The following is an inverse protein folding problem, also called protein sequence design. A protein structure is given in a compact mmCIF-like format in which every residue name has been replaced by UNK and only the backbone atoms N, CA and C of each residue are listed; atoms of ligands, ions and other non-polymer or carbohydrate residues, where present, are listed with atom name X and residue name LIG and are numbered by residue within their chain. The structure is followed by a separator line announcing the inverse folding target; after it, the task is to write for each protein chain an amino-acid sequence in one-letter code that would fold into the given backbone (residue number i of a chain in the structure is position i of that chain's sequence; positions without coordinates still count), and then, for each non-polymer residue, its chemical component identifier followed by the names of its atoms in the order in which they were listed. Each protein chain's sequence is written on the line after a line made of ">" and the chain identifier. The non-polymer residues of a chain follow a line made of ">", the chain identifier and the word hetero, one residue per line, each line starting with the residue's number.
data_IF_649772091004
#
_entry.id   IF_649772091004
#
_cell.length_a   1.000
_cell.length_b   1.000
_cell.length_c   1.000
_cell.angle_alpha   90.00
_cell.angle_beta   90.00
_cell.angle_gamma   90.00
#
_symmetry.space_group_name_H-M   'P 1'
#
loop_
_entity.id
_entity.type
_entity.pdbx_description
1 polymer ?
#
# COMPACT_ATOMS: atom_id res chain seq x y z
N UNK A 1 -18.35 16.85 48.00
CA UNK A 1 -17.40 16.23 46.92
C UNK A 1 -18.05 15.74 45.79
N UNK A 2 -17.61 16.59 44.44
CA UNK A 2 -18.03 15.84 43.24
C UNK A 2 -17.13 14.67 42.82
N UNK A 3 -17.73 13.58 41.98
CA UNK A 3 -17.29 12.75 41.58
C UNK A 3 -16.80 12.76 40.23
N UNK A 4 -15.43 12.03 40.27
CA UNK A 4 -14.70 12.15 39.14
C UNK A 4 -15.17 10.91 38.12
N UNK A 5 -16.00 11.01 37.46
CA UNK A 5 -16.44 9.86 36.82
C UNK A 5 -14.84 10.10 35.60
N UNK A 6 -14.40 8.62 35.27
CA UNK A 6 -13.52 8.68 34.15
C UNK A 6 -14.23 8.75 32.83
N UNK A 7 -14.05 9.18 31.77
CA UNK A 7 -14.04 8.55 30.68
C UNK A 7 -14.16 7.16 29.65
N UNK A 8 -15.47 7.08 29.78
CA UNK A 8 -15.91 6.16 28.93
C UNK A 8 -14.68 5.91 27.56
N UNK A 9 -14.27 4.22 27.88
CA UNK A 9 -13.38 4.03 26.32
C UNK A 9 -14.40 3.15 25.82
N UNK A 10 -15.19 3.73 25.27
CA UNK A 10 -16.07 3.63 24.32
C UNK A 10 -15.14 3.37 23.06
N UNK A 11 -14.93 2.39 22.29
CA UNK A 11 -14.59 1.88 21.27
C UNK A 11 -15.32 2.94 20.18
N UNK A 12 -14.75 3.79 19.28
CA UNK A 12 -15.43 4.67 18.28
C UNK A 12 -16.27 2.96 17.56
N UNK A 13 -17.43 3.29 17.46
CA UNK A 13 -18.56 2.05 16.46
C UNK A 13 -17.64 2.44 14.98
N UNK A 14 -17.75 0.86 14.74
CA UNK A 14 -17.08 0.34 13.71
C UNK A 14 -17.74 1.81 12.14
N UNK A 15 -17.29 2.86 12.02
CA UNK A 15 -17.94 3.80 11.14
C UNK A 15 -18.70 2.90 10.15
N UNK A 16 -19.74 3.74 8.90
CA UNK A 16 -20.54 3.79 8.04
C UNK A 16 -20.06 2.76 6.73
N UNK A 17 -18.59 2.50 7.04
CA UNK A 17 -17.69 2.03 5.78
C UNK A 17 -17.68 0.33 6.36
N UNK A 18 -18.37 -0.25 7.58
CA UNK A 18 -18.28 -1.55 7.83
C UNK A 18 -19.44 -2.13 8.13
N UNK A 19 -20.65 -1.04 7.91
CA UNK A 19 -22.42 -1.76 7.59
C UNK A 19 -22.55 -2.04 6.26
N UNK A 20 -21.72 -2.86 5.62
CA UNK A 20 -22.03 -3.25 4.60
C UNK A 20 -22.78 -4.66 4.85
N UNK A 21 -23.71 -5.36 4.75
CA UNK A 21 -24.40 -6.55 4.86
C UNK A 21 -23.48 -7.43 4.41
N UNK A 22 -22.60 -7.45 3.28
CA UNK A 22 -21.78 -8.65 2.18
C UNK A 22 -20.78 -8.75 3.67
N UNK A 23 -20.28 -7.89 4.12
CA UNK A 23 -19.05 -7.69 5.41
C UNK A 23 -19.54 -8.47 6.73
N UNK A 24 -20.75 -8.86 6.74
CA UNK A 24 -20.67 -9.12 8.14
C UNK A 24 -20.09 -10.97 8.97
N UNK A 25 -19.50 -11.69 7.70
CA UNK A 25 -19.02 -12.60 7.72
C UNK A 25 -17.06 -12.74 8.58
N UNK A 26 -17.27 -11.07 8.03
CA UNK A 26 -15.43 -10.83 8.09
C UNK A 26 -16.19 -10.24 9.74
N UNK A 27 -14.47 -10.11 10.77
CA UNK A 27 -14.05 -9.70 12.13
C UNK A 27 -15.02 -8.31 12.01
N UNK A 28 -15.80 -7.96 12.35
CA UNK A 28 -16.94 -6.53 12.75
C UNK A 28 -15.52 -5.55 13.59
N UNK A 29 -14.30 -6.08 14.32
CA UNK A 29 -13.76 -5.43 14.76
C UNK A 29 -12.14 -5.21 14.19
N UNK A 30 -11.93 -4.92 13.06
CA UNK A 30 -10.76 -4.44 12.26
C UNK A 30 -9.71 -3.86 13.20
N UNK A 31 -8.37 -4.24 13.31
CA UNK A 31 -7.71 -3.48 13.73
C UNK A 31 -6.78 -2.14 13.16
N UNK A 32 -7.31 -1.09 13.66
CA UNK A 32 -7.39 -0.15 12.74
C UNK A 32 -5.59 0.11 12.65
N UNK A 33 -5.46 0.86 11.26
CA UNK A 33 -3.80 0.84 11.06
C UNK A 33 -3.17 1.82 12.29
N UNK A 34 -1.74 0.85 12.62
CA UNK A 34 -1.09 1.58 13.69
C UNK A 34 -1.24 3.18 13.10
N UNK A 35 -0.98 4.40 14.39
CA UNK A 35 -0.62 5.64 14.15
C UNK A 35 1.13 6.11 13.88
N UNK A 36 1.90 5.18 14.39
CA UNK A 36 3.26 4.86 13.88
C UNK A 36 3.05 4.94 12.28
N UNK A 37 2.39 4.11 11.59
CA UNK A 37 2.36 3.75 10.03
C UNK A 37 1.67 5.08 9.28
N UNK A 38 1.07 5.27 9.94
CA UNK A 38 -0.12 6.29 9.38
C UNK A 38 1.13 7.78 9.47
N UNK A 39 1.72 8.32 10.53
CA UNK A 39 3.40 9.38 10.40
C UNK A 39 3.99 8.62 9.41
N UNK A 40 4.82 7.25 9.40
CA UNK A 40 5.59 6.93 8.67
C UNK A 40 5.24 7.31 7.09
N UNK A 41 4.13 6.62 6.69
CA UNK A 41 3.95 7.53 5.27
C UNK A 41 3.62 8.88 4.99
N UNK A 42 3.25 9.91 5.74
CA UNK A 42 3.65 11.06 5.67
C UNK A 42 5.22 11.56 5.93
N UNK A 43 5.76 11.14 6.33
CA UNK A 43 7.86 11.61 5.96
C UNK A 43 7.65 10.69 4.90
N UNK A 44 7.26 9.68 4.56
CA UNK A 44 7.79 9.24 3.48
C UNK A 44 7.72 9.98 2.27
N UNK A 45 6.30 10.41 2.24
CA UNK A 45 5.73 11.56 1.29
C UNK A 45 6.82 12.83 0.96
N UNK A 46 7.02 13.07 1.92
CA UNK A 46 7.81 14.49 2.34
C UNK A 46 9.45 14.21 1.85
N UNK A 47 10.22 12.75 2.44
CA UNK A 47 11.12 12.91 2.14
C UNK A 47 11.66 12.45 0.22
N UNK A 48 10.57 11.74 -0.11
CA UNK A 48 10.67 11.31 -1.40
C UNK A 48 10.21 12.83 -2.40
N UNK A 49 9.23 13.56 -2.19
CA UNK A 49 9.38 14.83 -2.64
C UNK A 49 10.39 15.85 -2.48
N UNK A 50 11.17 16.03 -1.67
CA UNK A 50 12.83 16.35 -1.73
C UNK A 50 13.96 15.78 -2.46
N UNK A 51 13.70 14.19 -2.37
CA UNK A 51 14.56 13.80 -3.36
C UNK A 51 14.08 13.64 -4.69
N UNK A 52 12.82 14.07 -5.11
CA UNK A 52 12.52 14.04 -6.90
C UNK A 52 13.12 15.36 -7.13
N UNK A 53 12.93 16.37 -6.08
CA UNK A 53 13.35 18.12 -6.61
C UNK A 53 15.29 17.79 -6.80
N UNK A 54 15.43 16.91 -6.59
CA UNK A 54 17.43 16.59 -7.12
C UNK A 54 17.15 16.30 -8.71
N UNK A 55 18.12 17.51 -9.24
CA UNK A 55 18.40 16.83 -10.45
C UNK A 55 19.32 15.79 -10.74
N UNK A 56 19.26 14.91 -11.87
CA UNK A 56 20.29 13.88 -12.27
C UNK A 56 21.84 14.33 -12.09
N UNK A 57 21.88 15.27 -12.99
CA UNK A 57 23.31 16.08 -13.09
C UNK A 57 23.78 16.45 -11.77
N UNK A 58 23.09 16.62 -10.50
CA UNK A 58 23.63 16.50 -9.40
C UNK A 58 23.64 15.49 -8.01
N UNK A 59 23.79 14.49 -8.73
CA UNK A 59 23.74 12.41 -7.91
C UNK A 59 24.99 12.64 -7.98
N UNK A 60 25.99 13.44 -8.88
CA UNK A 60 27.72 12.96 -8.04
C UNK A 60 28.31 14.64 -7.66
N UNK A 61 27.55 15.06 -7.64
CA UNK A 61 27.59 16.20 -6.43
C UNK A 61 28.14 15.65 -4.64
N UNK A 62 28.90 15.93 -3.98
CA UNK A 62 29.56 15.74 -2.63
C UNK A 62 28.27 16.22 -1.72
N UNK A 63 27.87 15.38 -0.97
CA UNK A 63 27.09 16.07 0.50
C UNK A 63 28.38 15.39 1.86
N UNK A 64 28.10 15.82 2.71
CA UNK A 64 29.01 15.10 3.93
C UNK A 64 28.01 14.32 5.02
N UNK A 65 28.06 13.11 4.32
CA UNK A 65 27.53 12.32 5.55
C UNK A 65 27.80 12.25 7.08
N UNK A 66 27.30 12.53 8.00
CA UNK A 66 27.68 12.76 9.58
C UNK A 66 29.33 13.40 9.72
N UNK A 67 29.77 13.47 9.02
CA UNK A 67 31.14 13.97 8.95
C UNK A 67 32.01 13.42 9.29
N UNK A 68 31.55 12.06 8.24
CA UNK A 68 32.61 10.81 8.06
C UNK A 68 33.04 10.76 6.48
N UNK A 69 33.09 12.05 5.82
CA UNK A 69 33.74 12.64 4.42
C UNK A 69 33.03 12.81 3.20
N UNK A 70 33.56 13.23 2.13
CA UNK A 70 32.49 12.98 1.55
C UNK A 70 32.01 11.90 0.03
N UNK A 71 30.73 11.78 0.42
CA UNK A 71 30.30 10.79 -0.33
C UNK A 71 29.43 11.55 -1.36
N UNK A 72 29.52 11.08 -2.52
CA UNK A 72 28.10 11.04 -3.47
C UNK A 72 26.80 11.20 -3.11
N UNK A 73 26.12 12.49 -3.45
CA UNK A 73 24.61 12.82 -3.36
C UNK A 73 23.42 11.40 -3.50
N UNK A 74 23.71 10.91 -4.91
CA UNK A 74 23.28 9.45 -5.13
C UNK A 74 23.22 8.07 -3.97
N UNK A 75 24.33 8.29 -3.06
CA UNK A 75 24.53 7.65 -1.66
C UNK A 75 23.54 7.74 -0.84
N UNK A 76 23.22 8.91 -0.92
CA UNK A 76 21.70 9.06 0.36
C UNK A 76 20.50 8.56 -0.03
N UNK A 77 20.16 8.12 -1.22
CA UNK A 77 18.96 7.36 -1.51
C UNK A 77 19.16 5.96 -1.37
N UNK A 78 20.79 5.48 -1.17
CA UNK A 78 21.33 3.71 -0.79
C UNK A 78 20.67 4.32 0.76
N UNK A 79 21.18 5.28 1.60
CA UNK A 79 21.41 5.07 3.07
C UNK A 79 20.17 5.13 3.60
N UNK A 80 19.37 5.76 3.02
CA UNK A 80 17.94 5.88 3.25
C UNK A 80 17.53 4.78 3.37
N UNK A 81 17.14 3.93 2.22
CA UNK A 81 17.35 2.24 1.67
C UNK A 81 17.73 1.66 2.71
N UNK A 82 18.60 1.49 2.85
CA UNK A 82 19.15 0.89 3.91
C UNK A 82 19.11 1.04 5.26
N UNK A 83 18.32 2.18 5.87
CA UNK A 83 18.05 2.46 7.05
C UNK A 83 16.50 1.36 7.45
N UNK A 84 15.39 1.93 5.97
CA UNK A 84 14.58 1.03 6.05
C UNK A 84 14.51 -0.49 5.96
N UNK A 85 15.65 -1.24 5.25
CA UNK A 85 15.72 -2.68 4.95
C UNK A 85 16.27 -2.85 6.80
N UNK A 86 16.69 -2.12 7.69
CA UNK A 86 17.52 -2.67 8.98
C UNK A 86 16.36 -2.40 9.92
N UNK A 87 15.32 -1.51 9.69
CA UNK A 87 13.93 -1.18 10.31
C UNK A 87 12.79 -2.76 10.06
N UNK A 88 13.12 -2.76 8.76
CA UNK A 88 12.69 -4.02 8.38
C UNK A 88 13.08 -5.50 9.20
N UNK A 89 14.37 -5.31 9.13
CA UNK A 89 14.71 -6.61 10.04
C UNK A 89 14.45 -6.75 11.42
N UNK A 90 14.51 -5.40 11.87
CA UNK A 90 14.23 -5.13 13.68
C UNK A 90 12.88 -5.71 13.85
N UNK A 91 12.19 -5.41 12.69
CA UNK A 91 10.19 -5.70 12.89
C UNK A 91 10.08 -7.12 12.63
N UNK A 92 11.15 -7.96 11.99
CA UNK A 92 10.74 -8.85 11.61
C UNK A 92 11.09 -9.78 12.88
N UNK A 93 12.48 -9.74 13.71
CA UNK A 93 13.18 -9.98 14.91
C UNK A 93 12.25 -10.15 16.36
N UNK A 94 11.38 -9.07 16.14
CA UNK A 94 10.75 -8.99 17.49
C UNK A 94 9.16 -9.09 16.91
N UNK A 95 8.83 -9.51 15.80
CA UNK A 95 7.70 -10.53 15.53
C UNK A 95 8.01 -11.54 16.26
N UNK A 96 9.29 -12.00 15.79
CA UNK A 96 9.30 -14.01 15.91
C UNK A 96 9.68 -13.80 17.48
N UNK A 97 10.17 -12.67 18.78
CA UNK A 97 10.32 -13.12 19.78
C UNK A 97 9.23 -12.52 20.57
N UNK A 98 8.01 -12.23 19.53
CA UNK A 98 7.06 -11.95 20.34
C UNK A 98 5.93 -13.35 19.54
N UNK A 99 6.58 -14.23 19.37
CA UNK A 99 6.27 -15.17 19.05
C UNK A 99 4.51 -14.84 18.06
N UNK A 100 4.82 -13.88 17.34
CA UNK A 100 3.45 -13.60 16.10
C UNK A 100 3.81 -14.21 14.82
N UNK A 101 2.88 -15.32 14.75
CA UNK A 101 2.51 -15.90 13.54
C UNK A 101 2.04 -15.87 12.44
N UNK A 102 2.41 -14.80 11.56
CA UNK A 102 1.63 -14.59 9.72
C UNK A 102 0.87 -15.60 10.03
N UNK A 103 -0.56 -15.19 9.79
CA UNK A 103 -1.48 -16.17 8.54
C UNK A 103 -1.40 -16.51 7.54
N UNK A 104 -1.46 -17.18 6.72
CA UNK A 104 -1.25 -17.11 5.35
C UNK A 104 -2.14 -16.17 4.99
N UNK A 105 -3.48 -15.78 5.32
CA UNK A 105 -4.01 -14.60 4.58
C UNK A 105 -3.33 -13.26 4.87
N UNK A 106 -2.59 -13.37 6.12
CA UNK A 106 -1.55 -12.17 6.20
C UNK A 106 -0.75 -11.86 5.33
N UNK A 107 -0.34 -13.11 5.06
CA UNK A 107 1.44 -13.02 4.38
C UNK A 107 0.28 -12.78 2.71
N UNK A 108 -0.69 -12.98 2.24
CA UNK A 108 -1.19 -12.69 1.11
C UNK A 108 -1.15 -11.08 0.93
N UNK A 109 -1.99 -10.78 1.96
CA UNK A 109 -2.35 -9.09 1.95
C UNK A 109 -1.40 -8.38 2.04
N UNK A 110 0.02 -8.64 3.10
CA UNK A 110 1.19 -8.20 3.01
C UNK A 110 1.92 -8.28 1.70
N UNK A 111 1.73 -9.01 0.79
CA UNK A 111 2.12 -8.99 -0.61
C UNK A 111 1.44 -7.68 -1.31
N UNK A 112 0.17 -7.66 -0.97
CA UNK A 112 -0.65 -6.42 -1.59
C UNK A 112 -0.41 -4.99 -1.73
N UNK A 113 0.17 -5.08 0.28
CA UNK A 113 1.26 -3.72 0.45
C UNK A 113 2.29 -3.84 -0.56
N UNK A 114 3.08 -4.34 -0.23
CA UNK A 114 4.45 -4.07 -1.64
C UNK A 114 4.10 -3.71 -2.90
N UNK A 115 2.89 -4.58 -3.36
CA UNK A 115 3.00 -3.96 -4.96
C UNK A 115 2.37 -2.92 -4.66
N UNK A 116 1.45 -2.02 -3.88
CA UNK A 116 0.74 -1.00 -3.64
C UNK A 116 1.95 -0.01 -3.86
N UNK A 117 3.00 0.11 -2.92
CA UNK A 117 4.10 0.77 -2.35
C UNK A 117 5.37 0.91 -4.04
N UNK A 118 5.43 -0.37 -4.91
CA UNK A 118 5.78 -0.35 -5.90
C UNK A 118 5.26 0.17 -7.17
N UNK A 119 3.87 0.30 -6.88
CA UNK A 119 2.84 1.21 -7.89
C UNK A 119 3.31 2.89 -7.37
N UNK A 120 3.34 3.33 -6.42
CA UNK A 120 3.36 4.41 -5.83
C UNK A 120 5.29 4.72 -5.95
N UNK A 121 5.72 4.52 -6.11
CA UNK A 121 7.24 4.74 -6.32
C UNK A 121 7.45 4.67 -8.14
N UNK A 122 6.37 4.05 -9.00
CA UNK A 122 6.24 4.12 -10.35
C UNK A 122 5.16 5.73 -10.88
N UNK A 123 5.01 6.09 -9.98
CA UNK A 123 3.48 6.62 -9.67
C UNK A 123 4.33 8.31 -9.19
N UNK A 124 5.08 8.28 -8.56
CA UNK A 124 5.58 9.16 -7.62
C UNK A 124 6.22 10.81 -8.58
N UNK A 125 6.62 10.29 -9.70
CA UNK A 125 7.49 11.58 -10.51
C UNK A 125 6.33 12.12 -11.53
N UNK A 126 5.25 11.88 -11.59
CA UNK A 126 4.61 11.91 -12.49
C UNK A 126 3.25 13.16 -11.92
N UNK A 127 3.15 14.12 -13.04
CA UNK A 127 2.02 15.21 -12.53
C UNK A 127 0.86 14.55 -13.23
N UNK A 128 -0.04 15.40 -12.99
CA UNK A 128 -1.71 15.31 -13.54
C UNK A 128 -1.69 15.23 -15.30
N UNK A 129 -0.71 15.64 -15.77
CA UNK A 129 -0.93 15.93 -17.33
C UNK A 129 -0.92 14.10 -18.32
N UNK A 130 0.21 13.60 -17.50
CA UNK A 130 0.31 12.24 -18.04
C UNK A 130 -1.08 11.81 -17.75
N UNK A 131 -1.98 11.81 -16.85
CA UNK A 131 -3.12 10.58 -16.84
C UNK A 131 -4.33 10.67 -17.86
N UNK A 132 -4.28 11.41 -18.34
CA UNK A 132 -5.55 11.29 -19.91
C UNK A 132 -4.20 11.77 -21.37
N UNK A 133 -3.12 10.99 -21.39
CA UNK A 133 -2.53 11.02 -22.54
C UNK A 133 -2.85 9.95 -22.98
N UNK A 134 -3.27 9.76 -24.17
CA UNK A 134 -3.28 9.38 -24.76
C UNK A 134 -2.18 8.24 -26.09
N UNK A 135 -1.67 7.27 -25.34
CA UNK A 135 -0.96 6.36 -25.97
C UNK A 135 -0.30 5.85 -27.05
N UNK A 136 -1.84 5.66 -27.65
CA UNK A 136 -2.18 5.34 -28.89
C UNK A 136 -2.82 3.71 -29.17
N UNK A 137 -2.92 2.93 -29.79
CA UNK A 137 -3.02 1.48 -29.84
C UNK A 137 -3.91 0.96 -29.39
N UNK A 138 -5.11 1.71 -29.05
CA UNK A 138 -6.45 1.29 -28.23
C UNK A 138 -5.48 0.65 -27.03
N UNK A 139 -4.75 1.07 -26.06
CA UNK A 139 -4.09 0.75 -24.72
C UNK A 139 -4.63 2.02 -23.62
N UNK A 140 -4.95 1.58 -22.89
CA UNK A 140 -5.57 2.10 -21.77
C UNK A 140 -4.40 3.33 -21.18
N UNK A 141 -4.86 4.79 -20.79
CA UNK A 141 -4.29 5.67 -19.87
C UNK A 141 -3.55 5.76 -18.74
N UNK A 142 -2.96 6.15 -18.43
CA UNK A 142 -2.68 6.09 -17.20
C UNK A 142 -3.95 5.96 -16.41
N UNK A 143 -4.98 6.98 -16.05
CA UNK A 143 -6.12 7.15 -15.56
C UNK A 143 -6.78 6.01 -15.65
N UNK A 144 -6.98 5.26 -16.59
CA UNK A 144 -7.77 4.44 -17.29
C UNK A 144 -7.42 3.19 -16.62
N UNK A 145 -6.30 2.60 -16.25
CA UNK A 145 -5.56 2.07 -15.52
C UNK A 145 -5.48 1.92 -14.16
N UNK A 146 -5.24 3.19 -13.79
CA UNK A 146 -5.44 3.59 -11.69
C UNK A 146 -6.76 3.20 -11.65
N UNK A 147 -7.76 3.82 -12.38
CA UNK A 147 -9.20 3.70 -12.52
C UNK A 147 -9.67 2.05 -12.31
N UNK A 148 -9.45 1.12 -13.26
CA UNK A 148 -9.13 -0.16 -12.62
C UNK A 148 -8.73 -0.71 -11.91
N UNK A 149 -7.27 -0.27 -11.20
CA UNK A 149 -6.82 -0.74 -10.50
C UNK A 149 -7.64 -0.55 -8.86
N UNK A 150 -8.22 0.57 -8.95
CA UNK A 150 -9.06 0.84 -7.36
C UNK A 150 -10.27 0.62 -7.72
N UNK A 151 -11.16 0.24 -8.70
CA UNK A 151 -12.00 -1.00 -8.80
C UNK A 151 -12.00 -1.71 -8.42
N UNK A 152 -10.97 -2.79 -8.92
CA UNK A 152 -11.05 -3.71 -9.12
C UNK A 152 -10.42 -4.59 -7.33
N UNK A 153 -9.41 -3.62 -6.90
CA UNK A 153 -9.12 -3.67 -5.17
C UNK A 153 -10.43 -3.83 -4.40
N UNK A 154 -11.26 -3.16 -4.82
CA UNK A 154 -12.53 -3.15 -4.05
C UNK A 154 -13.54 -4.14 -4.18
N UNK A 155 -13.54 -4.66 -5.39
CA UNK A 155 -14.38 -6.03 -6.11
C UNK A 155 -13.61 -7.21 -5.60
N UNK A 156 -12.42 -6.96 -5.13
CA UNK A 156 -11.63 -8.41 -4.67
C UNK A 156 -12.17 -8.83 -3.38
N UNK A 157 -12.29 -7.92 -2.31
CA UNK A 157 -12.41 -7.56 -0.96
C UNK A 157 -13.51 -8.04 -0.87
N UNK A 158 -14.40 -6.90 -1.41
CA UNK A 158 -16.20 -7.49 -1.58
C UNK A 158 -16.65 -8.68 -1.77
N UNK A 159 -16.25 -8.72 -2.77
CA UNK A 159 -16.86 -9.91 -3.35
C UNK A 159 -16.01 -11.54 -2.98
N UNK A 160 -14.77 -11.40 -2.86
CA UNK A 160 -14.07 -12.47 -1.62
C UNK A 160 -15.50 -12.51 -0.65
N UNK A 161 -16.15 -11.34 0.21
CA UNK A 161 -16.74 -11.43 1.49
C UNK A 161 -18.32 -12.26 0.83
N UNK A 162 -18.71 -11.84 -0.45
CA UNK A 162 -19.97 -12.56 -0.78
C UNK A 162 -19.88 -13.93 -1.16
N UNK A 163 -19.24 -14.27 -1.50
CA UNK A 163 -18.01 -15.71 -1.52
C UNK A 163 -18.00 -16.40 -0.30
N UNK A 164 -17.98 -16.14 0.57
CA UNK A 164 -17.61 -16.85 1.81
C UNK A 164 -18.98 -16.58 2.81
N UNK A 165 -19.82 -15.82 2.28
CA UNK A 165 -21.77 -15.79 2.85
C UNK A 165 -22.54 -17.08 2.59
N UNK A 166 -21.72 -17.65 1.11
CA UNK A 166 -22.51 -18.41 -0.01
C UNK A 166 -21.94 -19.80 0.37
N UNK A 167 -20.53 -19.60 1.05
CA UNK A 167 -20.45 -21.20 1.41
C UNK A 167 -20.59 -22.65 1.36
N UNK A 168 -21.70 -22.60 2.10
CA UNK A 168 -22.61 -23.37 2.17
C UNK A 168 -24.20 -23.58 1.27
N UNK A 169 -24.25 -22.74 0.37
CA UNK A 169 -25.25 -22.81 -0.69
C UNK A 169 -25.51 -24.08 -1.78
N UNK A 170 -25.96 -24.77 -1.32
CA UNK A 170 -26.50 -26.11 -2.61
C UNK A 170 -25.89 -25.57 -3.71
N UNK A 171 -26.91 -24.48 -4.32
CA UNK A 171 -27.36 -24.17 -5.91
C UNK A 171 -25.89 -22.87 -5.60
N UNK A 172 -24.54 -23.11 -6.16
CA UNK A 172 -23.56 -22.48 -5.78
C UNK A 172 -23.50 -21.24 -7.00
N UNK A 173 -23.90 -19.94 -7.06
CA UNK A 173 -24.15 -19.46 -8.67
C UNK A 173 -22.60 -19.54 -9.14
N UNK A 174 -22.46 -19.30 -10.75
CA UNK A 174 -21.14 -19.34 -11.45
C UNK A 174 -20.17 -17.71 -11.08
N UNK A 175 -21.58 -16.88 -10.81
CA UNK A 175 -20.77 -15.59 -10.96
C UNK A 175 -21.43 -14.89 -10.28
N UNK A 176 -20.90 -13.90 -9.39
CA UNK A 176 -21.55 -12.87 -8.74
C UNK A 176 -22.53 -11.62 -9.55
N UNK A 177 -24.17 -11.70 -9.00
CA UNK A 177 -24.80 -11.33 -9.92
C UNK A 177 -24.60 -9.48 -10.54
N UNK A 178 -24.71 -9.47 -11.55
CA UNK A 178 -24.20 -8.26 -12.45
C UNK A 178 -25.21 -6.99 -11.59
N UNK A 179 -26.18 -6.98 -10.82
CA UNK A 179 -26.87 -6.36 -10.08
C UNK A 179 -25.98 -5.46 -8.79
N UNK A 180 -25.43 -6.31 -8.34
CA UNK A 180 -24.36 -5.95 -7.28
C UNK A 180 -23.30 -5.48 -7.90
N UNK A 181 -22.58 -5.71 -8.86
CA UNK A 181 -21.63 -4.92 -9.54
C UNK A 181 -22.07 -3.50 -9.50
N UNK A 182 -23.01 -3.69 -10.22
CA UNK A 182 -23.56 -1.95 -11.10
C UNK A 182 -23.83 -0.83 -9.69
N UNK A 183 -24.17 -2.01 -8.22
CA UNK A 183 -24.01 -0.81 -7.12
C UNK A 183 -22.78 -0.65 -6.93
N UNK A 184 -21.94 -0.97 -7.31
CA UNK A 184 -20.34 -0.57 -6.90
C UNK A 184 -19.84 1.10 -7.68
N UNK A 185 -19.22 2.08 -7.09
CA UNK A 185 -18.60 3.27 -8.10
C UNK A 185 -18.16 2.60 -9.15
N UNK A 186 -18.23 2.96 -10.41
CA UNK A 186 -17.55 2.84 -11.59
C UNK A 186 -16.31 3.34 -12.04
N UNK A 187 -15.05 2.30 -12.80
CA UNK A 187 -13.98 2.62 -12.44
C UNK A 187 -13.70 4.03 -13.14
N UNK A 188 -14.85 5.00 -13.88
CA UNK A 188 -15.04 6.47 -14.05
C UNK A 188 -14.56 7.07 -13.23
N UNK A 189 -15.86 6.84 -11.70
CA UNK A 189 -15.99 7.40 -10.86
C UNK A 189 -14.61 7.00 -9.61
N UNK A 190 -13.89 6.12 -9.74
CA UNK A 190 -12.93 5.62 -9.17
C UNK A 190 -11.69 6.10 -9.40
N UNK A 191 -11.55 6.40 -10.65
CA UNK A 191 -10.66 7.11 -11.81
C UNK A 191 -10.92 9.22 -11.09
N UNK A 192 -11.56 9.64 -10.69
CA UNK A 192 -12.04 10.48 -10.95
C UNK A 192 -10.96 11.84 -9.79
N UNK A 193 -10.40 12.59 -10.00
CA UNK A 193 -9.84 13.73 -9.18
C UNK A 193 -8.16 13.66 -10.25
N UNK A 194 -7.01 14.45 -9.59
CA UNK A 194 -5.69 14.13 -9.87
C UNK A 194 -5.15 13.13 -9.22
N UNK A 195 -3.69 12.58 -9.79
CA UNK A 195 -3.42 11.40 -9.45
C UNK A 195 -3.27 11.57 -7.94
N UNK A 196 -2.96 12.70 -6.95
CA UNK A 196 -2.87 12.43 -6.13
C UNK A 196 -4.07 11.70 -5.19
N UNK A 197 -5.59 12.21 -5.78
CA UNK A 197 -6.62 11.83 -5.15
C UNK A 197 -6.78 9.92 -5.74
N UNK A 198 -6.40 9.84 -6.91
CA UNK A 198 -6.79 8.35 -7.38
C UNK A 198 -5.48 7.83 -6.41
N UNK A 199 -4.48 7.93 -5.80
CA UNK A 199 -3.78 7.14 -4.80
C UNK A 199 -4.08 7.20 -3.74
N UNK A 200 -4.46 8.15 -3.33
CA UNK A 200 -5.08 7.98 -1.66
C UNK A 200 -6.85 7.47 -1.57
N UNK A 201 -7.06 7.13 -2.75
CA UNK A 201 -8.28 6.27 -2.97
C UNK A 201 -8.25 4.57 -3.03
N UNK A 202 -6.90 4.40 -3.82
CA UNK A 202 -6.46 2.90 -3.64
C UNK A 202 -5.44 2.93 -2.04
N UNK A 203 -4.62 3.82 -1.76
CA UNK A 203 -4.47 3.42 0.13
C UNK A 203 -5.40 2.84 0.48
N UNK A 204 -6.41 3.81 0.84
CA UNK A 204 -8.10 3.99 1.52
C UNK A 204 -8.35 2.14 1.63
N UNK A 205 -8.63 1.76 -0.16
CA UNK A 205 -9.25 0.95 -0.23
C UNK A 205 -7.94 -0.99 0.22
N UNK A 206 -6.75 -0.45 -0.16
CA UNK A 206 -5.81 -1.67 0.48
C UNK A 206 -5.97 -1.88 2.21
N UNK A 207 -5.80 -0.48 2.73
CA UNK A 207 -6.11 -0.45 4.00
C UNK A 207 -6.95 -1.19 4.74
N UNK A 208 -8.29 -1.17 4.04
CA UNK A 208 -9.79 -1.44 4.57
C UNK A 208 -9.74 -2.92 4.02
N UNK A 209 -9.57 -3.33 3.14
CA UNK A 209 -9.44 -4.63 2.70
C UNK A 209 -8.61 -5.57 3.13
N UNK A 210 -7.01 -5.11 4.00
CA UNK A 210 -6.25 -5.60 4.62
C UNK A 210 -6.84 -5.54 5.98
N UNK A 211 -7.56 -4.82 6.85
CA UNK A 211 -8.08 -4.81 8.04
C UNK A 211 -9.27 -5.95 7.73
N UNK A 212 -10.35 -5.88 7.25
CA UNK A 212 -10.98 -6.26 6.63
C UNK A 212 -11.20 -8.13 6.88
N UNK A 213 -9.69 -8.64 6.25
CA UNK A 213 -9.12 -9.94 6.52
C UNK A 213 -8.08 -10.37 6.96
N UNK A 214 -7.37 -9.35 7.40
CA UNK A 214 -6.19 -10.05 8.41
C UNK A 214 -6.82 -10.54 9.30
N UNK A 215 -7.61 -11.17 10.12
CA UNK A 215 -8.26 -11.81 10.88
C UNK A 215 -9.06 -12.88 10.84
N UNK A 216 -8.90 -13.00 9.50
CA UNK A 216 -9.74 -14.11 8.59
C UNK A 216 -8.94 -15.61 9.16
N UNK A 217 -9.93 -16.62 9.40
CA UNK A 217 -8.96 -17.93 10.15
C UNK A 217 -8.82 -18.56 8.70
N UNK A 218 -7.79 -19.26 8.81
CA UNK A 218 -7.30 -20.29 7.66
C UNK A 218 -8.22 -20.91 7.32
N UNK A 219 -9.23 -21.43 8.03
CA UNK A 219 -10.29 -22.34 6.87
C UNK A 219 -11.03 -21.77 5.90
N UNK A 220 -11.42 -20.15 6.10
CA UNK A 220 -11.68 -19.25 5.55
C UNK A 220 -11.07 -19.52 4.18
N UNK A 221 -10.04 -19.18 3.77
CA UNK A 221 -9.45 -19.18 2.77
C UNK A 221 -9.52 -20.80 1.44
N UNK A 222 -9.67 -21.77 2.49
CA UNK A 222 -9.81 -23.40 1.83
C UNK A 222 -11.70 -23.14 1.33
N UNK A 223 -12.75 -21.80 1.65
CA UNK A 223 -13.42 -21.75 1.39
C UNK A 223 -14.00 -22.00 -0.46
N UNK A 224 -15.03 -22.52 -0.78
CA UNK A 224 -15.15 -22.72 -2.57
C UNK A 224 -15.44 -21.12 -2.77
N UNK A 225 -15.11 -20.83 -4.03
CA UNK A 225 -15.40 -19.18 -4.85
C UNK A 225 -15.70 -19.12 -6.32
N UNK A 226 -15.57 -18.43 -7.19
CA UNK A 226 -15.54 -18.51 -8.50
C UNK A 226 -14.75 -17.01 -8.59
N UNK A 227 -13.62 -17.60 -9.75
CA UNK A 227 -13.22 -16.27 -10.54
C UNK A 227 -13.06 -16.55 -12.13
N UNK A 228 -13.97 -16.03 -12.86
CA UNK A 228 -14.22 -15.84 -14.04
C UNK A 228 -14.98 -16.87 -14.36
N UNK A 229 -15.91 -17.21 -13.46
CA UNK A 229 -16.95 -18.58 -13.59
C UNK A 229 -16.10 -19.83 -13.18
N UNK A 230 -14.84 -19.72 -13.11
CA UNK A 230 -13.90 -21.13 -13.25
C UNK A 230 -13.74 -21.38 -10.98
N UNK A 231 -13.95 -22.46 -10.88
CA UNK A 231 -13.84 -22.63 -9.47
C UNK A 231 -12.55 -22.92 -8.89
N UNK A 232 -12.31 -21.94 -7.76
CA UNK A 232 -11.59 -21.64 -7.46
C UNK A 232 -12.07 -21.73 -5.36
N UNK A 233 -10.73 -21.20 -4.92
CA UNK A 233 -10.61 -20.88 -3.35
C UNK A 233 -10.83 -19.77 -3.04
N UNK A 234 -11.30 -18.88 -1.75
CA UNK A 234 -11.03 -17.65 -1.27
C UNK A 234 -9.66 -17.55 -1.30
N UNK A 235 -8.71 -18.26 -0.51
CA UNK A 235 -6.92 -18.07 -1.12
C UNK A 235 -6.71 -17.73 -2.00
N UNK A 236 -7.21 -18.26 -3.28
CA UNK A 236 -6.89 -17.62 -5.01
C UNK A 236 -7.04 -16.46 -4.90
N UNK A 237 -8.65 -15.63 -4.49
CA UNK A 237 -9.44 -14.75 -4.65
C UNK A 237 -8.46 -13.53 -3.71
N UNK A 238 -7.88 -13.50 -2.61
CA UNK A 238 -6.97 -13.26 -1.90
C UNK A 238 -5.65 -12.46 -2.42
N UNK A 239 -5.09 -13.90 -2.91
CA UNK A 239 -4.10 -13.95 -3.48
C UNK A 239 -4.07 -13.27 -4.75
N UNK A 240 -5.27 -12.92 -5.46
CA UNK A 240 -4.80 -12.07 -6.88
C UNK A 240 -4.68 -10.19 -6.35
N UNK A 241 -4.82 -9.93 -5.28
CA UNK A 241 -4.51 -8.65 -5.19
C UNK A 241 -3.64 -8.15 -5.52
N UNK A 242 -1.98 -8.80 -5.03
CA UNK A 242 -0.82 -8.15 -5.26
C UNK A 242 -0.93 -8.21 -6.88
N UNK A 243 -0.54 -10.01 -7.28
CA UNK A 243 -0.18 -9.68 -8.54
C UNK A 243 -1.04 -8.81 -9.81
N UNK A 244 -2.57 -8.61 -9.20
CA UNK A 244 -3.29 -7.49 -9.75
C UNK A 244 -2.58 -5.96 -10.18
N UNK A 245 -2.40 -5.71 -8.79
CA UNK A 245 -1.18 -4.57 -8.99
C UNK A 245 -0.41 -4.34 -9.69
N UNK A 246 0.68 -5.29 -9.70
CA UNK A 246 1.75 -5.75 -10.10
C UNK A 246 1.52 -5.64 -11.88
N UNK A 247 0.88 -6.21 -12.24
CA UNK A 247 0.12 -6.47 -13.21
C UNK A 247 -0.30 -5.32 -14.06
N UNK A 248 -1.13 -4.61 -13.63
CA UNK A 248 -1.20 -3.23 -14.04
C UNK A 248 -0.16 -1.98 -13.58
N UNK A 249 0.74 -2.11 -12.99
CA UNK A 249 2.01 -1.54 -12.87
C UNK A 249 2.76 -1.88 -13.93
N UNK A 250 2.51 -2.60 -14.77
CA UNK A 250 3.26 -2.98 -15.83
C UNK A 250 3.16 -2.46 -16.73
N UNK A 251 1.00 -2.64 -17.23
CA UNK A 251 0.77 -1.56 -18.23
C UNK A 251 1.10 -0.36 -17.82
N UNK A 252 1.27 0.53 -16.70
CA UNK A 252 1.21 1.74 -16.37
C UNK A 252 3.04 2.27 -17.25
N UNK A 253 4.17 1.11 -16.71
CA UNK A 253 5.17 1.41 -17.10
C UNK A 253 5.38 1.23 -18.82
N UNK A 254 4.35 0.20 -19.40
CA UNK A 254 4.51 0.37 -20.62
C UNK A 254 3.84 1.45 -21.24
N UNK A 255 2.70 2.11 -20.64
CA UNK A 255 1.83 2.96 -21.33
C UNK A 255 2.82 4.69 -21.32
N UNK A 256 3.83 4.77 -20.24
CA UNK A 256 4.30 5.65 -19.82
C UNK A 256 5.71 5.61 -21.12
N UNK A 257 6.14 4.80 -21.40
CA UNK A 257 7.16 4.07 -22.11
C UNK A 257 6.51 4.63 -23.84
N UNK A 258 5.10 4.32 -24.19
CA UNK A 258 4.60 4.56 -25.11
C UNK A 258 4.63 6.20 -25.48
N UNK A 259 4.27 6.81 -24.72
CA UNK A 259 4.48 8.56 -24.42
C UNK A 259 5.79 9.13 -24.51
N UNK A 260 6.54 8.23 -24.90
CA UNK A 260 8.08 8.56 -24.23
C UNK A 260 8.60 9.09 -23.61
N UNK A 261 7.77 8.88 -22.41
CA UNK A 261 8.15 9.03 -20.96
C UNK A 261 9.72 8.06 -20.58
N UNK A 262 10.87 8.09 -20.66
CA UNK A 262 12.06 7.55 -19.79
C UNK A 262 11.89 8.38 -18.17
N UNK A 263 11.88 7.54 -17.24
CA UNK A 263 12.47 7.68 -16.23
C UNK A 263 13.65 8.27 -16.15
N UNK A 264 13.83 9.17 -15.28
CA UNK A 264 15.61 9.85 -14.77
C UNK A 264 15.77 8.76 -13.96
N UNK A 265 17.42 9.13 -13.47
CA UNK A 265 17.67 8.08 -12.13
C UNK A 265 17.41 8.77 -11.32
N UNK A 266 16.91 9.62 -10.93
CA UNK A 266 16.41 10.30 -9.25
C UNK A 266 14.65 9.04 -9.16
N UNK A 267 14.20 9.05 -10.36
CA UNK A 267 13.08 8.76 -10.60
C UNK A 267 13.12 7.30 -10.12
N UNK A 268 13.77 6.23 -10.52
CA UNK A 268 14.39 4.96 -10.60
C UNK A 268 15.04 5.05 -8.73
N UNK A 269 15.89 5.64 -8.38
CA UNK A 269 16.71 6.05 -6.97
C UNK A 269 15.41 6.15 -6.23
N UNK A 270 14.43 7.04 -6.14
CA UNK A 270 13.45 7.41 -5.62
C UNK A 270 12.33 5.83 -5.46
N UNK A 271 11.77 5.28 -6.71
CA UNK A 271 11.45 4.26 -6.71
C UNK A 271 12.37 2.68 -5.41
N UNK A 272 13.22 2.66 -5.31
CA UNK A 272 13.79 1.89 -4.88
C UNK A 272 13.71 2.41 -2.68
N UNK A 273 13.49 3.81 -2.59
CA UNK A 273 13.17 4.17 -1.14
C UNK A 273 11.67 3.52 -1.03
N UNK A 274 10.88 3.64 -2.08
CA UNK A 274 9.39 3.36 -2.00
C UNK A 274 9.11 1.84 -1.70
N UNK A 275 9.86 0.78 -2.80
CA UNK A 275 10.04 0.05 -2.45
C UNK A 275 10.50 -0.77 -0.93
N UNK A 276 11.53 -0.43 -0.65
CA UNK A 276 12.25 -0.54 0.40
C UNK A 276 11.28 0.04 1.89
N UNK A 277 10.74 1.04 1.70
CA UNK A 277 9.45 1.21 2.72
C UNK A 277 8.13 0.08 2.57
N UNK A 278 7.97 -0.04 1.42
CA UNK A 278 6.30 -0.80 1.42
C UNK A 278 6.49 -2.61 2.12
N UNK A 279 8.39 -2.53 1.78
CA UNK A 279 8.68 -4.27 2.02
C UNK A 279 8.80 -4.16 3.90
N UNK A 280 9.02 -2.91 4.65
CA UNK A 280 9.13 -2.26 5.84
C UNK A 280 7.59 -2.43 6.52
N UNK A 281 6.75 -1.48 5.66
CA UNK A 281 5.18 -1.27 6.17
C UNK A 281 4.79 -2.75 6.11
N UNK A 282 4.75 -3.77 4.71
CA UNK A 282 4.50 -5.21 4.70
C UNK A 282 4.77 -6.01 6.13
N UNK A 283 6.20 -5.92 6.46
CA UNK A 283 6.84 -6.54 7.88
C UNK A 283 5.81 -5.92 9.06
N UNK A 284 5.26 -4.83 9.02
CA UNK A 284 4.55 -4.18 10.50
C UNK A 284 3.23 -4.56 10.64
N UNK A 285 2.58 -4.55 9.06
CA UNK A 285 1.69 -5.41 9.11
C UNK A 285 1.15 -6.73 9.62
N UNK A 286 2.12 -7.19 9.53
CA UNK A 286 1.94 -8.74 9.94
C UNK A 286 1.83 -8.35 11.62
N UNK A 287 2.20 -7.69 12.33
CA UNK A 287 1.79 -7.46 13.69
C UNK A 287 0.14 -6.76 13.93
N UNK A 288 -0.10 -7.38 14.96
CA UNK A 288 -1.11 -6.42 15.34
C UNK A 288 -1.00 -5.25 15.77
N UNK A 289 -1.96 -3.96 16.07
CA UNK A 289 -1.38 -2.51 16.24
C UNK A 289 -0.72 -2.85 17.46
N UNK A 290 -1.27 -3.34 18.74
CA UNK A 290 -1.00 -3.42 19.96
C UNK A 290 0.68 -4.05 19.95
N UNK A 291 0.97 -5.14 19.32
CA UNK A 291 2.10 -5.39 18.88
C UNK A 291 3.57 -4.74 18.29
N UNK A 292 2.89 -3.62 18.15
CA UNK A 292 3.44 -2.45 17.03
C UNK A 292 4.52 -1.91 18.64
N UNK A 293 3.93 -1.72 19.57
CA UNK A 293 4.34 -0.58 20.22
C UNK A 293 5.54 -1.01 21.06
N UNK A 294 6.56 -0.12 21.36
CA UNK A 294 7.90 -0.47 22.10
C UNK A 294 9.28 -0.16 20.58
N UNK A 295 9.76 -2.00 20.87
CA UNK A 295 10.91 -2.04 20.09
C UNK A 295 10.62 -1.78 18.50
N UNK A 296 9.63 -1.88 17.99
CA UNK A 296 9.16 -1.95 16.48
C UNK A 296 8.37 -0.56 16.20
N UNK A 297 8.07 0.28 16.90
CA UNK A 297 7.64 1.77 16.72
C UNK A 297 8.75 2.45 16.62
N UNK A 298 9.65 2.17 17.70
CA UNK A 298 11.06 3.08 17.36
C UNK A 298 11.34 2.52 16.72
N UNK A 299 12.21 1.39 16.04
CA UNK A 299 12.38 1.20 14.65
C UNK A 299 12.15 1.83 13.57
N UNK A 300 10.76 1.65 13.39
CA UNK A 300 9.61 2.53 11.80
C UNK A 300 10.45 4.38 12.33
N UNK A 301 10.05 4.79 13.45
CA UNK A 301 10.34 6.22 13.60
C UNK A 301 11.54 6.42 13.35
N UNK A 302 12.36 6.12 13.90
CA UNK A 302 14.03 5.87 13.77
C UNK A 302 14.37 6.07 12.58
N UNK A 303 14.25 5.02 11.69
CA UNK A 303 14.30 4.59 10.31
C UNK A 303 13.69 5.97 9.53
N UNK A 304 12.43 6.45 9.67
CA UNK A 304 11.80 7.30 9.09
C UNK A 304 12.53 9.18 9.93
N UNK A 305 13.03 9.32 10.31
CA UNK A 305 14.12 10.27 11.10
C UNK A 305 14.60 10.43 10.00
N UNK A 306 15.81 9.43 9.77
CA UNK A 306 16.73 9.17 9.40
C UNK A 306 16.51 9.27 7.38
N UNK A 307 15.29 8.63 7.20
CA UNK A 307 15.45 8.93 5.95
C UNK A 307 14.95 10.45 5.35
N UNK A 308 13.83 11.27 6.58
CA UNK A 308 13.68 12.74 6.25
C UNK A 308 14.98 13.60 6.24
N UNK A 309 15.67 13.44 7.29
CA UNK A 309 17.07 14.31 7.22
C UNK A 309 18.50 13.66 6.45
N UNK A 310 17.87 12.88 5.80
CA UNK A 310 18.99 12.31 4.77
C UNK A 310 18.23 12.96 3.47
N UNK A 311 17.18 12.97 3.25
CA UNK A 311 16.47 13.84 2.08
C UNK A 311 16.87 14.96 2.56
N UNK A 312 16.57 15.80 3.40
CA UNK A 312 16.96 17.13 3.93
C UNK A 312 17.86 17.27 3.43
N UNK A 313 18.97 16.65 3.70
CA UNK A 313 20.64 17.27 3.17
C UNK A 313 20.85 16.89 2.35
N UNK A 314 20.80 15.87 1.35
CA UNK A 314 21.10 15.62 0.41
C UNK A 314 20.49 16.57 -0.75
N UNK A 315 19.30 16.88 -0.70
CA UNK A 315 18.17 18.16 -1.11
C UNK A 315 18.95 19.53 -1.15
N UNK A 316 20.17 19.42 0.01
CA UNK A 316 20.33 20.94 0.08
C UNK A 316 21.60 21.10 -0.33
N UNK A 317 22.73 19.99 -0.67
CA UNK A 317 23.45 19.89 -0.93
C UNK A 317 23.41 19.93 -2.70
N UNK A 318 22.64 19.53 -3.18
CA UNK A 318 21.94 19.51 -4.77
C UNK A 318 21.78 20.74 -5.10
N UNK A 319 21.38 21.73 -4.10
CA UNK A 319 21.20 23.06 -4.66
C UNK A 319 22.76 24.43 -4.42
N UNK A 320 23.73 23.70 -4.10
CA UNK A 320 25.08 24.65 -4.08
C UNK A 320 25.68 24.14 -5.17
#
# INVERSE_FOLDING_TARGET
>A
MPSTDLPSTDLPSPGPRFADPRLKDLDPTPDPLAPVLASARQVLERATTRFQSIADAALEGEWDWKGMGESDIRSGFYIAMQSLQRARGEVIRTSMEADVVASRTLGQISATTEARWELHGLLAPLDDDVLDADPGGGEWTVRGTLGHIVESQRAYAWFSAWWLARRDEIDFPPYVPDELIQELPSEDEQASGGLAAIRARLDGLVDLGSQLWQNAPEETLAVRARWSGMPVTLAFRVGRWAPHIEEHTVQVEKTLAMLGRTPSEVDRLTRLVYRAFGRLESAAWIMPTGALAGAPEAALGSAMDEVERIAAEVSRAARQ
#
